data_IF_642182108389
#
_entry.id   IF_642182108389
#
_cell.length_a   1.000
_cell.length_b   1.000
_cell.length_c   1.000
_cell.angle_alpha   90.00
_cell.angle_beta   90.00
_cell.angle_gamma   90.00
#
_symmetry.space_group_name_H-M   'P 1'
#
loop_
_entity.id
_entity.type
_entity.pdbx_description
1 polymer ?
#
# COMPACT_ATOMS: atom_id res chain seq x y z
N UNK A 1 -43.79 29.10 10.62
CA UNK A 1 -44.21 29.66 9.33
C UNK A 1 -44.46 27.80 8.37
N UNK A 2 -45.00 27.40 7.58
CA UNK A 2 -45.09 26.08 6.97
C UNK A 2 -44.15 26.68 5.79
N UNK A 3 -42.87 26.56 5.55
CA UNK A 3 -42.13 25.85 4.85
C UNK A 3 -42.60 25.01 3.75
N UNK A 4 -43.41 25.21 2.80
CA UNK A 4 -43.04 24.04 1.93
C UNK A 4 -41.78 24.07 1.73
N UNK A 5 -41.33 22.52 1.22
CA UNK A 5 -40.40 22.45 1.22
C UNK A 5 -39.91 22.41 -0.67
N UNK A 6 -38.71 23.26 -1.00
CA UNK A 6 -38.27 23.54 -1.60
C UNK A 6 -38.42 22.58 -3.01
N UNK A 7 -39.02 22.60 -4.11
CA UNK A 7 -39.16 21.89 -5.04
C UNK A 7 -37.53 21.89 -5.77
N UNK A 8 -37.42 20.35 -6.09
CA UNK A 8 -35.89 19.98 -6.78
C UNK A 8 -36.22 19.99 -8.23
N UNK A 9 -35.58 20.39 -9.31
CA UNK A 9 -35.99 20.46 -10.69
C UNK A 9 -34.45 19.86 -11.23
N UNK A 10 -35.03 18.73 -12.27
CA UNK A 10 -33.31 18.63 -12.53
C UNK A 10 -33.12 19.15 -14.59
N UNK A 11 -31.81 19.86 -14.54
CA UNK A 11 -31.41 20.75 -15.62
C UNK A 11 -30.50 20.31 -16.10
N UNK A 12 -30.07 20.84 -16.81
CA UNK A 12 -28.62 20.35 -17.86
C UNK A 12 -27.85 21.20 -17.26
N UNK A 13 -26.71 20.78 -17.11
CA UNK A 13 -25.18 21.98 -16.71
C UNK A 13 -25.07 22.70 -17.62
N UNK A 14 -25.70 22.81 -19.08
CA UNK A 14 -25.16 23.78 -19.73
C UNK A 14 -25.95 24.83 -20.03
N UNK A 15 -27.11 24.96 -19.41
CA UNK A 15 -28.26 25.66 -19.66
C UNK A 15 -28.34 26.52 -18.02
N UNK A 16 -27.27 26.46 -17.01
CA UNK A 16 -26.79 26.98 -15.93
C UNK A 16 -26.14 27.55 -16.01
N UNK A 17 -26.15 29.38 -15.53
CA UNK A 17 -25.59 30.43 -15.99
C UNK A 17 -24.53 30.15 -14.68
N UNK A 18 -23.41 31.01 -14.89
CA UNK A 18 -22.06 30.93 -13.26
C UNK A 18 -22.61 32.07 -13.10
N UNK A 19 -21.87 32.80 -11.97
CA UNK A 19 -22.23 34.00 -11.43
C UNK A 19 -21.26 34.98 -11.72
N UNK A 20 -21.11 35.82 -12.75
CA UNK A 20 -20.34 36.36 -12.93
C UNK A 20 -19.01 37.23 -12.10
N UNK A 21 -19.06 37.43 -11.21
CA UNK A 21 -18.30 37.75 -10.26
C UNK A 21 -18.03 36.97 -9.06
N UNK A 22 -18.31 35.72 -9.61
CA UNK A 22 -17.78 34.33 -8.19
C UNK A 22 -16.15 34.54 -8.18
N UNK A 23 -16.01 34.83 -6.69
CA UNK A 23 -14.86 35.67 -6.14
C UNK A 23 -13.68 33.58 -5.75
N UNK A 24 -14.93 32.88 -5.50
CA UNK A 24 -14.65 31.26 -5.20
C UNK A 24 -14.05 30.74 -6.55
N UNK A 25 -12.84 30.12 -6.80
CA UNK A 25 -12.02 29.22 -7.53
C UNK A 25 -11.71 28.46 -7.31
N UNK A 26 -11.70 27.15 -8.33
CA UNK A 26 -12.17 25.81 -8.12
C UNK A 26 -10.75 25.51 -9.16
N UNK A 27 -9.87 24.36 -8.15
CA UNK A 27 -8.57 24.05 -9.06
C UNK A 27 -9.03 22.65 -9.43
N UNK A 28 -8.07 22.66 -10.75
CA UNK A 28 -8.08 20.98 -11.59
C UNK A 28 -8.49 19.91 -10.88
N UNK A 29 -7.97 19.66 -9.83
CA UNK A 29 -7.44 18.93 -8.74
C UNK A 29 -8.96 18.36 -8.08
N UNK A 30 -9.49 20.34 -7.15
CA UNK A 30 -10.79 19.90 -6.78
C UNK A 30 -11.60 19.40 -7.07
N UNK A 31 -11.73 20.14 -8.64
CA UNK A 31 -13.04 19.67 -9.55
C UNK A 31 -12.88 18.05 -9.64
N UNK A 32 -11.97 17.35 -9.75
CA UNK A 32 -11.66 15.93 -9.60
C UNK A 32 -11.98 15.26 -8.88
N UNK A 33 -11.84 15.80 -7.21
CA UNK A 33 -12.42 15.02 -6.31
C UNK A 33 -13.77 15.28 -6.07
N UNK A 34 -14.58 16.35 -6.16
CA UNK A 34 -15.75 16.45 -6.57
C UNK A 34 -16.71 15.91 -7.57
N UNK A 35 -15.85 15.40 -8.89
CA UNK A 35 -16.41 14.49 -9.41
C UNK A 35 -16.32 13.50 -9.23
N UNK A 36 -15.11 12.69 -8.72
CA UNK A 36 -14.85 11.74 -8.04
C UNK A 36 -16.41 11.24 -6.83
N UNK A 37 -16.52 11.95 -5.50
CA UNK A 37 -17.40 12.07 -4.72
C UNK A 37 -18.74 12.07 -5.39
N UNK A 38 -18.81 12.46 -6.36
CA UNK A 38 -20.17 12.57 -7.35
C UNK A 38 -20.44 11.36 -7.95
N UNK A 39 -19.79 10.70 -8.27
CA UNK A 39 -19.92 9.24 -9.07
C UNK A 39 -20.11 8.09 -7.95
N UNK A 40 -19.29 8.44 -6.64
CA UNK A 40 -19.55 7.25 -5.98
C UNK A 40 -21.10 7.52 -4.93
N UNK A 41 -21.00 8.71 -4.90
CA UNK A 41 -22.59 8.82 -3.42
C UNK A 41 -23.79 9.65 -4.22
N UNK A 42 -22.88 9.60 -5.84
CA UNK A 42 -24.64 10.64 -6.33
C UNK A 42 -24.12 12.30 -5.89
N UNK A 43 -25.13 12.85 -6.46
CA UNK A 43 -25.20 14.31 -6.76
C UNK A 43 -26.36 14.61 -5.14
N UNK A 44 -25.94 14.88 -4.31
CA UNK A 44 -26.39 14.59 -2.62
C UNK A 44 -26.46 15.97 -2.38
N UNK A 45 -25.88 17.11 -3.01
CA UNK A 45 -26.31 18.22 -2.69
C UNK A 45 -27.20 19.24 -3.54
N UNK A 46 -28.05 20.17 -3.97
CA UNK A 46 -28.29 20.63 -5.20
C UNK A 46 -28.03 21.79 -5.35
N UNK A 47 -28.20 22.09 -6.36
CA UNK A 47 -27.44 23.63 -6.88
C UNK A 47 -28.36 24.60 -6.69
N UNK A 48 -28.09 25.38 -5.57
CA UNK A 48 -29.26 26.77 -5.77
C UNK A 48 -29.12 27.59 -6.80
N UNK A 49 -29.92 27.92 -7.18
CA UNK A 49 -29.89 28.63 -8.82
C UNK A 49 -31.53 29.97 -8.39
N UNK A 50 -31.18 31.42 -8.99
CA UNK A 50 -32.13 32.07 -8.84
C UNK A 50 -33.35 31.23 -10.33
N UNK A 51 -34.20 32.43 -10.67
CA UNK A 51 -35.41 32.19 -11.58
C UNK A 51 -34.84 32.22 -13.25
N UNK A 52 -33.78 32.76 -13.07
CA UNK A 52 -32.75 32.99 -14.62
C UNK A 52 -32.01 31.59 -14.57
N UNK A 53 -31.88 31.09 -13.97
CA UNK A 53 -30.67 29.60 -13.84
C UNK A 53 -29.23 30.08 -13.68
N UNK A 54 -29.10 30.93 -12.83
CA UNK A 54 -28.18 31.90 -12.59
C UNK A 54 -27.41 31.30 -11.49
N UNK A 55 -26.61 30.18 -11.04
CA UNK A 55 -25.94 29.62 -9.93
C UNK A 55 -25.54 30.18 -8.84
N UNK A 56 -26.22 30.54 -7.85
CA UNK A 56 -26.07 30.97 -6.47
C UNK A 56 -24.82 30.48 -5.49
N UNK A 57 -25.66 28.81 -5.91
CA UNK A 57 -24.21 28.10 -5.26
C UNK A 57 -24.12 26.81 -5.85
N UNK A 58 -23.21 26.30 -5.83
CA UNK A 58 -22.74 24.82 -6.32
C UNK A 58 -21.78 24.99 -7.33
N UNK A 59 -20.97 25.70 -7.90
CA UNK A 59 -20.18 25.79 -8.91
C UNK A 59 -19.37 24.99 -9.42
N UNK A 60 -18.70 24.72 -8.30
CA UNK A 60 -17.68 23.62 -8.14
C UNK A 60 -18.04 22.00 -8.71
N UNK A 61 -20.10 22.23 -8.19
CA UNK A 61 -20.30 21.03 -8.64
C UNK A 61 -20.43 20.74 -9.83
N UNK A 62 -21.52 21.63 -10.74
CA UNK A 62 -21.64 21.94 -11.75
C UNK A 62 -20.40 21.58 -12.51
N UNK A 63 -19.01 22.05 -12.58
CA UNK A 63 -18.12 21.83 -12.97
C UNK A 63 -17.45 20.56 -12.88
N UNK A 64 -17.71 19.65 -11.92
CA UNK A 64 -17.61 18.48 -11.82
C UNK A 64 -18.48 17.67 -12.43
N UNK A 65 -19.99 17.93 -12.32
CA UNK A 65 -20.87 16.95 -13.17
C UNK A 65 -20.88 17.37 -14.86
N UNK A 66 -20.35 18.47 -15.55
CA UNK A 66 -20.11 18.63 -16.74
C UNK A 66 -18.77 17.74 -17.23
N UNK A 67 -17.38 17.55 -15.99
CA UNK A 67 -16.58 16.68 -16.36
C UNK A 67 -17.00 15.07 -16.15
N UNK A 68 -17.03 14.97 -15.71
CA UNK A 68 -18.19 13.11 -15.85
C UNK A 68 -19.00 13.16 -16.46
N UNK A 69 -19.33 14.23 -17.60
CA UNK A 69 -20.67 13.98 -18.65
C UNK A 69 -22.32 13.61 -17.90
N UNK A 70 -22.49 14.38 -16.73
CA UNK A 70 -23.87 14.15 -16.38
C UNK A 70 -24.79 15.39 -17.48
N UNK A 71 -25.92 14.54 -17.51
CA UNK A 71 -26.77 15.14 -18.39
C UNK A 71 -27.80 16.20 -17.61
N UNK A 72 -28.11 15.82 -16.71
CA UNK A 72 -28.65 16.92 -15.63
C UNK A 72 -28.27 16.57 -13.98
N UNK A 73 -28.52 17.87 -13.72
CA UNK A 73 -28.26 18.10 -12.28
C UNK A 73 -29.24 18.63 -11.47
N UNK A 74 -29.40 17.94 -10.07
CA UNK A 74 -30.60 18.66 -9.17
C UNK A 74 -30.58 20.10 -9.10
N UNK A 75 -31.30 20.74 -8.87
CA UNK A 75 -31.20 22.68 -8.82
C UNK A 75 -32.56 23.02 -7.72
N UNK A 76 -32.29 23.58 -6.98
CA UNK A 76 -33.36 24.48 -5.74
C UNK A 76 -33.33 25.77 -6.65
N UNK A 77 -34.46 26.52 -6.90
CA UNK A 77 -34.87 27.51 -7.28
C UNK A 77 -35.34 28.63 -5.97
N UNK A 78 -34.54 29.70 -6.19
CA UNK A 78 -35.08 30.39 -4.90
C UNK A 78 -35.19 32.32 -5.67
N UNK A 79 -36.88 32.01 -5.33
CA UNK A 79 -37.51 33.67 -5.85
C UNK A 79 -37.99 34.59 -5.28
N UNK A 80 -37.52 34.19 -3.94
CA UNK A 80 -37.57 35.34 -3.01
C UNK A 80 -36.83 36.35 -2.68
N UNK A 81 -35.40 36.19 -3.00
CA UNK A 81 -34.35 37.22 -2.78
C UNK A 81 -34.49 38.49 -3.75
N UNK A 82 -33.94 39.58 -3.56
CA UNK A 82 -33.34 40.51 -4.10
C UNK A 82 -32.88 40.44 -4.69
N UNK A 83 -32.27 41.10 -5.92
CA UNK A 83 -30.87 41.14 -6.50
C UNK A 83 -29.56 41.73 -5.05
N UNK A 84 -29.65 42.33 -4.15
CA UNK A 84 -28.57 42.78 -3.55
C UNK A 84 -28.51 41.31 -2.20
N UNK A 85 -29.47 40.75 -2.05
CA UNK A 85 -29.52 39.78 -0.96
C UNK A 85 -28.92 38.52 -1.66
N UNK A 86 -29.22 37.97 -3.25
CA UNK A 86 -28.53 37.30 -4.08
C UNK A 86 -26.89 37.21 -4.41
N UNK A 87 -26.44 38.89 -3.96
CA UNK A 87 -25.10 39.25 -4.24
C UNK A 87 -24.34 38.75 -2.88
N UNK A 88 -25.35 39.34 -1.42
CA UNK A 88 -25.05 38.92 -0.03
C UNK A 88 -24.51 37.73 0.30
N UNK A 89 -25.88 36.37 0.08
CA UNK A 89 -25.68 35.16 -0.36
C UNK A 89 -24.70 34.31 -0.66
N UNK A 90 -24.25 34.84 -2.06
CA UNK A 90 -22.77 34.04 -2.70
C UNK A 90 -21.66 34.29 -2.09
N UNK A 91 -21.71 35.41 -1.38
CA UNK A 91 -20.60 35.96 -0.50
C UNK A 91 -20.38 34.81 0.87
N UNK A 92 -21.89 35.26 1.42
CA UNK A 92 -22.02 34.49 2.50
C UNK A 92 -21.91 33.14 2.56
N UNK A 93 -22.10 32.18 1.63
CA UNK A 93 -21.89 30.29 1.33
C UNK A 93 -20.14 30.49 1.32
N UNK A 94 -20.29 31.27 0.87
CA UNK A 94 -18.61 30.80 0.03
C UNK A 94 -17.87 31.20 1.31
N UNK A 95 -18.00 32.03 2.44
CA UNK A 95 -17.37 32.84 3.67
C UNK A 95 -17.63 31.52 4.54
N UNK A 96 -18.69 31.31 4.72
CA UNK A 96 -19.44 30.16 5.82
C UNK A 96 -18.92 29.15 5.82
N UNK A 97 -18.59 28.79 4.76
CA UNK A 97 -17.96 27.27 4.35
C UNK A 97 -16.11 27.07 4.33
N UNK A 98 -15.91 28.43 4.42
CA UNK A 98 -14.10 28.74 5.00
C UNK A 98 -14.25 28.85 6.44
N UNK A 99 -15.42 29.36 7.24
CA UNK A 99 -14.89 29.56 8.61
C UNK A 99 -15.08 28.22 9.07
N UNK A 100 -15.93 27.12 8.56
CA UNK A 100 -15.62 25.98 9.27
C UNK A 100 -14.38 25.21 9.40
N UNK A 101 -14.18 25.02 10.79
CA UNK A 101 -12.68 24.15 10.89
C UNK A 101 -12.91 22.73 11.66
N UNK A 102 -12.24 21.82 11.62
CA UNK A 102 -12.51 20.49 12.09
C UNK A 102 -12.34 19.84 13.79
N UNK A 103 -12.79 19.45 14.27
CA UNK A 103 -12.09 18.73 15.39
C UNK A 103 -11.49 17.67 14.93
N UNK A 104 -9.82 17.49 15.20
CA UNK A 104 -9.27 16.88 14.70
C UNK A 104 -9.17 15.12 14.99
N UNK A 105 -9.20 15.31 16.59
CA UNK A 105 -9.12 14.12 16.94
C UNK A 105 -10.59 13.56 16.61
N UNK A 106 -12.11 14.00 16.34
CA UNK A 106 -13.10 12.71 15.98
C UNK A 106 -12.95 12.85 14.24
N UNK A 107 -12.14 14.28 13.73
CA UNK A 107 -12.30 13.42 12.61
C UNK A 107 -11.14 12.26 12.01
N UNK A 108 -9.62 12.56 13.16
CA UNK A 108 -9.17 10.88 13.14
C UNK A 108 -9.69 9.94 13.48
N UNK A 109 -10.08 9.83 14.31
CA UNK A 109 -11.62 8.84 14.62
C UNK A 109 -12.62 7.93 13.41
N UNK A 110 -12.90 8.75 13.40
CA UNK A 110 -13.83 8.54 11.98
C UNK A 110 -13.27 7.89 10.52
N UNK A 111 -11.88 8.70 10.37
CA UNK A 111 -11.32 8.46 9.21
C UNK A 111 -10.72 6.84 9.36
N UNK A 112 -10.68 6.09 10.34
CA UNK A 112 -9.55 5.14 11.08
C UNK A 112 -11.05 4.30 10.98
N UNK A 113 -12.10 4.62 11.53
CA UNK A 113 -12.95 3.27 11.44
C UNK A 113 -14.12 3.74 9.88
N UNK A 114 -13.57 3.97 8.99
CA UNK A 114 -14.00 4.45 7.65
C UNK A 114 -12.97 3.18 7.21
N UNK A 115 -11.71 3.16 7.43
CA UNK A 115 -10.07 2.43 6.90
C UNK A 115 -10.14 1.05 7.30
N UNK A 116 -10.93 1.22 8.60
CA UNK A 116 -11.27 -0.52 9.12
C UNK A 116 -12.14 -1.47 8.61
N UNK A 117 -13.83 -0.71 8.08
CA UNK A 117 -14.39 -1.22 7.55
C UNK A 117 -14.03 -2.14 6.16
N UNK A 118 -13.63 -1.46 4.99
CA UNK A 118 -13.19 -1.37 4.43
C UNK A 118 -11.60 -1.42 3.82
N UNK A 119 -10.83 -2.40 3.79
CA UNK A 119 -9.25 -2.26 3.50
C UNK A 119 -9.28 -1.34 2.11
N UNK A 120 -10.35 -1.92 0.98
CA UNK A 120 -10.13 -1.51 -0.42
C UNK A 120 -10.54 0.13 -0.51
N UNK A 121 -11.42 1.03 0.96
CA UNK A 121 -11.94 1.87 0.69
C UNK A 121 -11.28 2.63 0.27
N UNK A 122 -11.02 3.76 -0.89
CA UNK A 122 -10.46 4.84 -1.10
C UNK A 122 -11.22 6.16 -0.03
N UNK A 123 -9.95 6.42 1.04
CA UNK A 123 -9.96 7.95 1.56
C UNK A 123 -10.40 9.18 0.86
N UNK A 124 -9.32 8.74 -0.64
CA UNK A 124 -9.58 9.94 -1.30
C UNK A 124 -10.97 10.68 -1.69
N UNK A 125 -12.27 9.89 -2.03
CA UNK A 125 -13.49 10.28 -2.35
C UNK A 125 -14.05 11.12 -1.21
N UNK A 126 -13.40 11.04 0.14
CA UNK A 126 -13.94 12.04 0.85
C UNK A 126 -13.63 13.26 0.96
N UNK A 127 -12.66 13.65 -0.07
CA UNK A 127 -11.82 15.15 -0.21
C UNK A 127 -11.06 15.09 0.12
N UNK A 128 -10.38 14.72 1.19
CA UNK A 128 -8.65 14.24 1.81
C UNK A 128 -7.90 13.64 0.57
N UNK A 129 -6.59 14.98 0.92
CA UNK A 129 -5.95 14.18 -0.32
C UNK A 129 -4.70 12.43 0.70
N UNK A 130 -3.95 11.76 0.07
CA UNK A 130 -3.72 11.04 0.56
C UNK A 130 -2.68 10.94 1.83
N UNK A 131 -1.97 12.59 1.81
CA UNK A 131 -0.81 12.99 2.74
C UNK A 131 -1.80 13.82 3.69
N UNK A 132 -2.80 14.19 3.84
CA UNK A 132 -3.27 14.50 4.94
C UNK A 132 -4.20 13.57 5.78
N UNK A 133 -4.82 12.52 4.92
CA UNK A 133 -5.38 11.37 5.65
C UNK A 133 -3.93 10.22 6.42
N UNK A 134 -3.18 10.40 5.65
CA UNK A 134 -2.07 9.52 6.43
C UNK A 134 -1.31 10.52 7.69
N UNK A 135 -1.24 11.78 7.83
CA UNK A 135 -1.23 12.79 8.48
C UNK A 135 -2.05 13.03 9.62
N UNK A 136 -3.45 12.76 9.57
CA UNK A 136 -4.74 12.42 10.24
C UNK A 136 -4.48 11.63 11.33
N UNK A 137 -4.37 10.53 10.80
CA UNK A 137 -4.29 9.23 11.17
C UNK A 137 -2.72 9.06 11.92
N UNK A 138 -1.91 9.53 11.95
CA UNK A 138 -0.48 9.38 12.37
C UNK A 138 -0.56 10.49 13.76
N UNK A 139 -1.53 11.32 14.16
CA UNK A 139 -1.22 12.12 15.06
C UNK A 139 -1.05 11.95 16.43
N UNK A 140 -0.94 10.20 16.74
CA UNK A 140 -0.82 10.35 17.82
C UNK A 140 0.71 9.94 17.94
N UNK A 141 1.34 10.10 17.30
CA UNK A 141 3.27 10.04 17.47
C UNK A 141 3.64 11.12 16.69
N UNK A 142 4.20 11.48 17.19
CA UNK A 142 5.71 12.69 16.70
C UNK A 142 6.81 11.21 16.65
N UNK A 143 7.35 11.10 14.87
CA UNK A 143 7.74 10.37 14.88
C UNK A 143 9.41 10.41 14.48
N UNK A 144 10.20 10.09 15.26
CA UNK A 144 11.74 10.27 15.21
C UNK A 144 12.31 9.38 14.19
N UNK A 145 12.78 9.74 12.77
CA UNK A 145 13.74 8.85 11.76
C UNK A 145 14.81 8.09 12.54
N UNK A 146 15.28 8.66 13.61
CA UNK A 146 16.05 8.03 14.77
C UNK A 146 15.33 7.05 15.77
N UNK A 147 14.12 6.73 15.77
CA UNK A 147 13.62 5.61 17.28
C UNK A 147 13.85 4.55 16.51
N UNK A 148 14.59 3.51 16.98
CA UNK A 148 15.13 2.25 16.40
C UNK A 148 13.96 0.90 17.12
N UNK A 149 12.71 1.73 17.61
CA UNK A 149 11.46 1.02 18.35
C UNK A 149 11.37 0.06 17.03
N UNK A 150 10.63 0.43 15.76
CA UNK A 150 10.10 -0.31 15.07
C UNK A 150 11.05 -1.06 14.13
N UNK A 151 12.43 -1.47 14.54
CA UNK A 151 13.23 -1.66 13.76
C UNK A 151 13.93 -3.41 14.91
N UNK A 152 13.18 -3.45 15.68
CA UNK A 152 13.67 -4.34 16.54
C UNK A 152 13.03 -5.74 16.17
N UNK A 153 14.21 -6.80 15.86
CA UNK A 153 14.07 -8.00 15.93
C UNK A 153 13.79 -8.71 16.90
N UNK A 154 13.03 -9.88 17.01
CA UNK A 154 12.55 -10.77 18.03
C UNK A 154 14.28 -11.81 18.12
N UNK A 155 14.72 -11.78 18.92
CA UNK A 155 16.16 -12.93 19.33
C UNK A 155 15.63 -14.10 19.25
N UNK A 156 14.74 -14.37 19.46
CA UNK A 156 14.23 -15.80 19.33
C UNK A 156 12.69 -16.14 18.65
N UNK A 157 13.00 -16.69 17.37
CA UNK A 157 12.30 -17.33 16.26
C UNK A 157 11.30 -18.73 16.37
N UNK A 158 10.65 -18.90 16.12
CA UNK A 158 10.17 -20.57 16.77
C UNK A 158 10.68 -21.21 15.24
N UNK A 159 11.19 -22.04 14.99
CA UNK A 159 10.95 -22.86 13.81
C UNK A 159 9.90 -23.33 12.95
N UNK A 160 9.31 -22.62 12.17
CA UNK A 160 7.86 -22.87 11.59
C UNK A 160 7.94 -23.18 10.06
N UNK A 161 8.58 -22.46 9.12
CA UNK A 161 8.24 -22.09 7.78
C UNK A 161 9.37 -23.07 7.54
N UNK A 162 8.51 -23.78 6.18
CA UNK A 162 9.23 -24.15 4.94
C UNK A 162 9.09 -23.56 3.42
N UNK A 163 10.19 -24.27 2.54
CA UNK A 163 9.94 -23.67 1.60
C UNK A 163 8.75 -24.40 0.46
N UNK A 164 7.50 -23.31 -0.01
CA UNK A 164 6.72 -23.47 -0.60
C UNK A 164 5.62 -22.49 0.43
N UNK A 165 5.78 -22.36 1.68
CA UNK A 165 4.89 -22.28 2.04
C UNK A 165 3.99 -21.12 2.63
N UNK A 166 3.02 -20.53 2.53
CA UNK A 166 2.46 -19.43 2.71
C UNK A 166 1.20 -18.69 4.16
N UNK A 167 2.13 -17.52 3.97
CA UNK A 167 1.42 -17.24 5.58
C UNK A 167 0.43 -16.23 5.19
N UNK A 168 -0.44 -16.15 5.63
CA UNK A 168 -1.39 -14.82 6.35
C UNK A 168 -0.83 -14.21 7.58
N UNK A 169 -0.79 -12.84 7.54
CA UNK A 169 -0.47 -12.15 8.02
C UNK A 169 -0.57 -10.84 8.67
N UNK A 170 -2.19 -10.84 9.34
CA UNK A 170 -3.21 -9.95 9.06
C UNK A 170 -3.53 -9.99 7.94
N UNK A 171 -3.33 -8.46 7.04
CA UNK A 171 -3.75 -7.82 5.61
C UNK A 171 -2.59 -8.30 4.98
N UNK A 172 -1.03 -9.01 5.27
CA UNK A 172 0.02 -9.15 4.65
C UNK A 172 -0.04 -10.44 4.49
N UNK A 173 1.33 -10.75 3.31
CA UNK A 173 1.08 -12.03 2.83
C UNK A 173 2.86 -12.45 2.88
N UNK A 174 3.30 -13.86 3.00
CA UNK A 174 4.27 -13.78 3.14
C UNK A 174 4.55 -15.28 2.10
N UNK A 175 5.51 -15.46 1.52
CA UNK A 175 5.98 -16.70 0.32
C UNK A 175 7.18 -17.31 0.78
N UNK A 176 7.64 -18.04 1.58
CA UNK A 176 8.52 -19.09 1.60
C UNK A 176 9.36 -19.75 0.20
N UNK A 177 10.34 -18.84 0.00
CA UNK A 177 10.20 -19.59 -2.15
C UNK A 177 11.05 -18.78 -2.76
N UNK A 178 11.76 -19.29 -4.11
CA UNK A 178 12.49 -17.90 -4.55
C UNK A 178 12.08 -16.99 -5.58
N UNK A 179 12.50 -15.74 -5.25
CA UNK A 179 12.35 -14.74 -5.57
C UNK A 179 12.01 -15.00 -7.67
N UNK A 180 13.11 -15.67 -8.25
CA UNK A 180 13.41 -15.84 -9.62
C UNK A 180 12.34 -16.47 -9.95
N UNK A 181 11.48 -17.37 -9.71
CA UNK A 181 10.71 -18.36 -10.10
C UNK A 181 9.07 -17.38 -10.10
N UNK A 182 8.51 -17.66 -11.30
CA UNK A 182 7.71 -16.36 -11.67
C UNK A 182 6.23 -17.28 -10.83
N UNK A 183 6.06 -18.57 -10.79
CA UNK A 183 4.95 -19.15 -10.28
C UNK A 183 4.85 -19.32 -8.52
N UNK A 184 6.29 -18.73 -7.86
CA UNK A 184 6.30 -18.62 -6.95
C UNK A 184 5.58 -17.14 -6.73
N UNK A 185 5.84 -16.09 -7.08
CA UNK A 185 5.37 -14.74 -7.15
C UNK A 185 4.24 -14.78 -7.94
N UNK A 186 3.95 -15.45 -8.53
CA UNK A 186 2.23 -15.35 -9.00
C UNK A 186 1.25 -15.89 -7.76
N UNK A 187 1.71 -17.42 -7.50
CA UNK A 187 1.56 -17.53 -5.91
C UNK A 187 0.99 -16.60 -4.34
N UNK A 188 2.39 -15.94 -4.69
CA UNK A 188 2.35 -14.82 -3.67
C UNK A 188 1.31 -13.73 -3.80
N UNK A 189 1.18 -13.36 -4.77
CA UNK A 189 0.64 -12.58 -5.46
C UNK A 189 -1.33 -12.21 -5.76
N UNK A 190 -1.27 -14.00 -5.95
CA UNK A 190 -3.11 -14.52 -6.12
C UNK A 190 -3.70 -13.73 -7.10
N UNK A 191 -2.92 -13.06 -8.06
CA UNK A 191 -4.12 -12.08 -9.02
C UNK A 191 -4.09 -10.54 -8.39
N UNK A 192 -3.77 -10.03 -7.51
CA UNK A 192 -3.67 -8.81 -7.04
C UNK A 192 -2.10 -7.89 -7.32
N UNK A 193 -2.56 -6.83 -7.40
CA UNK A 193 -1.16 -6.16 -8.12
C UNK A 193 -0.57 -4.89 -7.30
N UNK A 194 0.78 -4.97 -7.10
CA UNK A 194 1.27 -3.84 -6.39
C UNK A 194 1.31 -2.47 -6.83
N UNK A 195 1.09 -1.59 -5.84
CA UNK A 195 1.11 0.28 -6.36
C UNK A 195 2.69 0.53 -6.50
N UNK A 196 3.45 -0.10 -5.39
CA UNK A 196 4.92 -0.21 -5.28
C UNK A 196 5.72 -1.09 -5.28
N UNK A 197 7.20 -0.71 -5.11
CA UNK A 197 7.90 -2.74 -4.82
C UNK A 197 8.87 -1.64 -3.43
N UNK A 198 9.06 -1.92 -2.71
CA UNK A 198 10.52 -1.30 -1.96
C UNK A 198 11.21 -2.92 -1.81
N UNK A 199 12.79 -2.90 -2.15
CA UNK A 199 12.90 -4.25 -1.88
C UNK A 199 14.74 -4.17 -2.29
N UNK A 200 15.26 -4.97 -1.73
CA UNK A 200 16.34 -5.21 -1.08
C UNK A 200 17.31 -6.33 -1.48
N UNK A 201 17.83 -6.39 -2.74
CA UNK A 201 18.38 -7.67 -2.76
C UNK A 201 19.78 -8.01 -2.95
N UNK A 202 20.16 -9.14 -2.61
CA UNK A 202 21.61 -9.59 -2.06
C UNK A 202 22.41 -8.66 -2.88
N UNK A 203 23.56 -8.34 -2.72
CA UNK A 203 24.71 -7.79 -3.03
C UNK A 203 25.33 -8.13 -3.92
N UNK A 204 25.43 -9.67 -3.43
CA UNK A 204 26.68 -10.74 -4.20
C UNK A 204 28.33 -10.28 -3.93
N UNK A 205 28.15 -10.43 -2.34
CA UNK A 205 29.54 -9.92 -1.78
C UNK A 205 29.67 -10.97 -0.69
N UNK A 206 30.39 -11.70 -0.33
CA UNK A 206 30.54 -12.44 0.71
C UNK A 206 30.55 -11.84 2.32
N UNK A 207 29.42 -12.67 2.98
CA UNK A 207 29.43 -12.13 3.93
C UNK A 207 30.86 -12.73 4.64
N UNK A 208 31.11 -13.33 5.18
CA UNK A 208 32.66 -13.36 5.63
C UNK A 208 33.57 -12.30 5.33
N UNK A 209 34.13 -11.45 6.54
CA UNK A 209 34.96 -10.14 6.19
C UNK A 209 34.47 -9.29 5.64
N UNK A 210 32.59 -9.02 5.47
CA UNK A 210 32.04 -7.87 4.90
C UNK A 210 31.06 -7.70 5.74
N UNK A 211 30.45 -8.57 6.28
CA UNK A 211 29.42 -8.09 7.36
C UNK A 211 29.95 -9.04 8.26
N UNK A 212 29.58 -8.30 9.66
CA UNK A 212 29.73 -8.77 11.31
C UNK A 212 31.46 -8.36 11.44
N UNK A 213 31.39 -7.44 12.49
CA UNK A 213 32.65 -6.59 13.10
C UNK A 213 34.08 -7.30 13.14
N UNK A 214 35.16 -7.37 13.16
CA UNK A 214 36.32 -8.00 13.60
C UNK A 214 36.62 -9.79 13.64
N UNK A 215 35.60 -10.50 12.61
CA UNK A 215 35.66 -11.67 13.14
C UNK A 215 34.73 -11.90 14.34
N UNK A 216 34.67 -11.49 15.27
CA UNK A 216 33.93 -11.88 16.19
C UNK A 216 32.68 -12.16 16.44
N UNK A 217 31.56 -12.10 15.30
CA UNK A 217 30.08 -12.38 14.87
C UNK A 217 30.50 -13.33 13.45
N UNK A 218 29.85 -14.37 13.30
CA UNK A 218 29.78 -15.16 11.96
C UNK A 218 28.41 -15.27 11.92
N UNK A 219 27.85 -14.84 10.70
CA UNK A 219 27.20 -14.95 9.94
C UNK A 219 26.67 -15.94 9.07
N UNK A 220 25.52 -16.51 8.45
CA UNK A 220 25.48 -17.25 7.85
C UNK A 220 25.61 -16.79 6.23
N UNK A 221 26.16 -17.92 4.98
CA UNK A 221 25.88 -16.80 3.97
C UNK A 221 24.59 -16.64 3.92
N UNK A 222 24.40 -15.60 2.77
CA UNK A 222 22.65 -15.64 1.71
C UNK A 222 22.81 -17.14 1.00
N UNK A 223 21.55 -17.54 0.95
CA UNK A 223 20.95 -18.38 0.07
C UNK A 223 21.22 -18.22 -1.57
N UNK A 224 21.68 -16.99 -1.84
CA UNK A 224 22.27 -16.70 -3.26
C UNK A 224 22.75 -15.48 -3.36
N UNK A 225 23.60 -15.27 -4.25
CA UNK A 225 24.26 -13.95 -4.39
C UNK A 225 25.41 -13.53 -3.29
N UNK A 226 25.73 -14.47 -2.51
CA UNK A 226 26.85 -13.77 -1.56
C UNK A 226 28.99 -14.18 -2.07
N UNK A 227 28.55 -13.62 -3.10
CA UNK A 227 29.70 -13.13 -3.56
C UNK A 227 30.42 -14.51 -4.79
N UNK A 228 29.39 -15.32 -5.32
CA UNK A 228 29.75 -16.76 -5.91
C UNK A 228 29.72 -16.15 -7.88
N UNK A 229 28.76 -15.05 -7.86
CA UNK A 229 28.46 -14.82 -9.26
C UNK A 229 28.95 -13.87 -10.41
N UNK A 230 29.50 -13.99 -11.53
CA UNK A 230 30.00 -13.28 -12.00
C UNK A 230 29.13 -11.92 -12.62
N UNK A 231 29.78 -10.86 -13.22
CA UNK A 231 29.29 -9.51 -13.59
C UNK A 231 28.24 -10.13 -14.33
N UNK A 232 28.05 -11.08 -15.25
CA UNK A 232 27.09 -11.48 -16.16
C UNK A 232 26.02 -11.75 -15.54
N UNK A 233 25.94 -13.18 -14.44
CA UNK A 233 24.96 -13.95 -13.86
C UNK A 233 24.46 -13.37 -12.92
N UNK A 234 25.27 -12.07 -12.35
CA UNK A 234 24.21 -11.48 -11.05
C UNK A 234 23.74 -10.19 -11.86
N UNK A 235 23.98 -9.86 -13.40
CA UNK A 235 23.01 -9.04 -14.32
C UNK A 235 22.14 -9.66 -13.92
N UNK A 236 22.10 -11.09 -14.99
CA UNK A 236 21.03 -11.78 -15.42
C UNK A 236 19.78 -12.31 -13.84
N UNK A 237 20.63 -12.19 -12.78
CA UNK A 237 19.60 -12.23 -11.45
C UNK A 237 19.01 -11.18 -11.11
N UNK A 238 19.72 -10.23 -11.05
CA UNK A 238 18.77 -8.83 -11.23
C UNK A 238 17.43 -8.51 -11.81
N UNK A 239 17.79 -8.60 -13.31
CA UNK A 239 17.08 -8.83 -14.19
C UNK A 239 15.70 -9.92 -14.30
N UNK A 240 15.65 -11.11 -13.98
CA UNK A 240 14.97 -12.04 -13.42
C UNK A 240 13.92 -11.58 -12.54
N UNK A 241 14.67 -10.48 -12.10
CA UNK A 241 13.78 -10.12 -10.45
C UNK A 241 13.14 -8.94 -10.38
N UNK A 242 13.66 -8.38 -11.44
CA UNK A 242 13.22 -7.14 -11.92
C UNK A 242 12.22 -7.31 -12.97
N UNK A 243 12.29 -7.97 -13.55
CA UNK A 243 11.00 -9.09 -14.47
C UNK A 243 9.71 -9.18 -13.60
N UNK A 244 10.22 -10.06 -12.70
CA UNK A 244 9.16 -10.65 -11.42
C UNK A 244 8.27 -10.02 -11.11
N UNK A 245 9.23 -8.47 -10.40
CA UNK A 245 8.64 -7.69 -10.07
C UNK A 245 8.07 -6.54 -10.72
N UNK A 246 8.25 -6.70 -11.69
CA UNK A 246 7.71 -5.45 -13.09
C UNK A 246 6.02 -6.46 -13.49
N UNK A 247 6.25 -7.85 -13.73
CA UNK A 247 4.64 -8.56 -14.02
C UNK A 247 3.88 -8.26 -12.91
N UNK A 248 4.18 -8.17 -11.60
CA UNK A 248 3.54 -7.70 -10.79
C UNK A 248 3.14 -6.53 -10.07
N UNK A 249 3.25 -5.49 -10.92
CA UNK A 249 3.34 -4.12 -10.24
C UNK A 249 2.11 -3.84 -11.31
N UNK A 250 1.41 -2.26 -10.42
CA UNK A 250 0.61 -1.33 -11.71
C UNK A 250 1.59 -0.58 -12.62
N UNK A 251 1.08 -0.14 -14.28
CA UNK A 251 1.47 0.70 -14.71
C UNK A 251 1.39 1.93 -14.38
N UNK A 252 2.58 2.77 -14.14
CA UNK A 252 2.50 4.06 -13.16
C UNK A 252 3.37 3.70 -11.79
N UNK A 253 3.33 2.45 -11.46
CA UNK A 253 4.25 2.05 -9.96
C UNK A 253 5.70 2.74 -10.11
N UNK A 254 5.87 3.03 -8.45
CA UNK A 254 7.55 3.32 -8.67
C UNK A 254 8.15 1.98 -7.71
N UNK A 255 9.12 2.01 -8.34
CA UNK A 255 9.77 0.69 -7.44
C UNK A 255 11.41 1.27 -6.99
N UNK A 256 11.53 0.85 -5.65
CA UNK A 256 12.65 1.25 -5.26
C UNK A 256 13.70 0.36 -5.23
N UNK A 257 14.61 -0.04 -5.81
CA UNK A 257 15.71 -0.86 -5.48
C UNK A 257 17.04 -0.71 -4.94
N UNK A 258 17.40 -0.84 -3.21
CA UNK A 258 18.62 -0.67 -2.81
C UNK A 258 19.61 -1.29 -3.35
N UNK A 259 20.04 -1.36 -3.54
CA UNK A 259 22.17 -1.31 -4.03
C UNK A 259 22.89 -0.91 -3.42
N UNK A 260 24.08 -1.40 -3.44
CA UNK A 260 25.53 -0.59 -3.05
C UNK A 260 26.24 -0.05 -4.46
N UNK A 261 26.94 0.74 -4.40
CA UNK A 261 27.58 1.71 -5.94
C UNK A 261 28.62 1.35 -6.43
N UNK A 262 28.62 -0.18 -6.04
CA UNK A 262 29.37 -1.11 -6.46
C UNK A 262 28.93 -1.50 -7.75
N UNK A 263 27.81 -2.04 -7.90
CA UNK A 263 26.59 -3.28 -8.56
C UNK A 263 25.81 -1.69 -9.65
N UNK A 264 26.54 -0.15 -9.69
CA UNK A 264 25.59 0.92 -10.42
C UNK A 264 25.15 0.17 -11.70
N UNK A 265 26.19 -0.37 -12.24
CA UNK A 265 26.53 -1.02 -13.70
C UNK A 265 25.53 -2.46 -14.05
N UNK A 266 25.64 -3.25 -12.99
CA UNK A 266 24.53 -4.40 -12.87
C UNK A 266 23.17 -3.79 -12.65
N UNK A 267 23.14 -3.20 -11.95
CA UNK A 267 21.48 -2.87 -11.92
C UNK A 267 20.71 -1.87 -13.10
N UNK A 268 22.02 -0.60 -13.46
CA UNK A 268 21.33 0.04 -15.01
C UNK A 268 21.26 -1.23 -16.44
N UNK A 269 22.19 -2.11 -16.12
CA UNK A 269 22.04 -3.36 -17.22
C UNK A 269 20.64 -4.16 -17.12
N UNK A 270 20.70 -4.20 -16.03
CA UNK A 270 19.05 -5.09 -15.50
C UNK A 270 17.94 -4.44 -15.53
N UNK A 271 17.87 -2.86 -15.37
CA UNK A 271 16.56 -2.39 -15.34
C UNK A 271 16.11 -2.20 -17.08
N UNK A 272 17.40 -1.94 -17.90
CA UNK A 272 16.98 -1.64 -19.33
C UNK A 272 15.95 -2.98 -19.91
N UNK A 273 15.24 -1.90 -20.43
CA UNK A 273 13.63 -2.50 -20.95
C UNK A 273 12.75 -3.66 -19.99
N UNK A 274 13.02 -3.18 -18.81
CA UNK A 274 11.91 -3.55 -17.53
C UNK A 274 10.97 -2.53 -17.34
N UNK A 275 12.31 -1.25 -17.36
CA UNK A 275 11.63 -0.18 -16.54
C UNK A 275 11.69 1.30 -17.53
N UNK A 276 10.35 1.86 -17.41
CA UNK A 276 10.40 3.14 -18.30
C UNK A 276 11.52 4.07 -18.01
N UNK A 277 11.51 3.94 -17.09
CA UNK A 277 12.16 6.00 -16.40
C UNK A 277 12.58 5.55 -15.22
N UNK A 278 14.42 5.80 -15.20
CA UNK A 278 14.63 6.24 -14.09
C UNK A 278 14.15 7.71 -13.38
N UNK A 279 13.45 7.63 -11.96
CA UNK A 279 13.06 8.53 -11.41
C UNK A 279 14.02 9.19 -11.00
N UNK A 280 14.78 8.91 -10.18
CA UNK A 280 16.11 9.57 -9.28
C UNK A 280 16.76 9.06 -8.82
N UNK A 281 18.18 8.99 -8.81
CA UNK A 281 19.32 8.22 -7.95
C UNK A 281 18.97 8.84 -6.27
N UNK A 282 18.70 8.06 -5.20
CA UNK A 282 18.57 8.26 -4.16
C UNK A 282 19.91 7.68 -3.69
N UNK A 283 20.57 8.77 -2.22
CA UNK A 283 21.92 8.21 -1.38
C UNK A 283 21.11 8.34 -0.22
N UNK A 284 21.04 7.33 0.62
CA UNK A 284 20.77 6.86 1.92
C UNK A 284 22.03 7.12 2.53
N UNK A 285 22.00 8.50 3.38
CA UNK A 285 23.28 8.69 4.24
C UNK A 285 22.57 8.02 5.66
N UNK A 286 23.98 6.93 6.15
CA UNK A 286 23.96 6.37 7.68
C UNK A 286 24.53 7.22 8.61
N UNK A 287 24.41 7.18 10.05
CA UNK A 287 25.42 7.55 10.78
C UNK A 287 26.41 7.85 10.70
N UNK A 288 27.04 6.39 10.51
CA UNK A 288 28.24 6.20 10.41
C UNK A 288 29.31 5.58 9.44
N UNK A 289 30.28 5.74 8.90
CA UNK A 289 31.13 5.07 7.81
C UNK A 289 31.22 3.39 8.08
N UNK A 290 30.86 2.74 7.34
CA UNK A 290 31.49 1.28 7.35
C UNK A 290 32.66 0.82 7.72
N UNK A 291 33.31 -0.53 7.77
CA UNK A 291 34.55 -0.74 7.89
C UNK A 291 35.41 -0.57 6.52
N UNK A 292 36.78 0.20 6.69
CA UNK A 292 37.84 0.15 5.71
C UNK A 292 38.43 0.90 5.83
N UNK A 293 39.72 1.39 5.50
CA UNK A 293 41.23 2.14 5.70
C UNK A 293 40.97 3.48 4.40
N UNK A 294 40.41 3.29 3.85
CA UNK A 294 40.41 4.13 2.43
C UNK A 294 39.07 4.72 2.40
N UNK A 295 38.35 5.57 1.83
CA UNK A 295 37.08 6.03 1.48
C UNK A 295 35.68 5.17 2.29
N UNK A 296 36.13 5.07 3.46
CA UNK A 296 34.41 4.20 4.10
C UNK A 296 33.10 4.64 3.37
N UNK A 297 32.49 3.68 3.14
CA UNK A 297 31.18 3.75 2.57
C UNK A 297 29.94 4.59 3.51
N UNK A 298 29.30 5.58 3.95
CA UNK A 298 28.57 6.29 4.45
C UNK A 298 27.05 6.20 3.66
N UNK A 299 26.84 5.42 2.70
CA UNK A 299 25.47 5.60 2.36
C UNK A 299 25.41 4.26 1.65
N UNK A 300 23.65 3.92 1.51
CA UNK A 300 23.66 3.16 0.45
C UNK A 300 22.75 4.00 -1.22
N UNK A 301 23.01 3.36 -2.24
CA UNK A 301 21.76 3.94 -2.99
C UNK A 301 20.42 2.77 -2.96
N UNK A 302 20.02 3.62 -3.71
CA UNK A 302 18.47 3.60 -3.56
C UNK A 302 17.86 4.35 -5.25
N UNK A 303 17.36 3.01 -6.14
CA UNK A 303 17.46 3.80 -7.33
C UNK A 303 15.75 3.72 -7.28
N UNK A 304 15.47 4.94 -7.85
CA UNK A 304 13.87 4.59 -7.98
C UNK A 304 13.37 4.63 -9.27
N UNK A 305 12.69 3.87 -9.61
CA UNK A 305 12.46 3.72 -11.26
C UNK A 305 10.60 3.68 -11.21
N UNK A 306 10.50 4.18 -12.72
CA UNK A 306 8.93 4.10 -13.04
C UNK A 306 8.54 2.79 -13.55
N UNK A 307 7.88 2.42 -13.60
CA UNK A 307 7.19 1.11 -14.45
C UNK A 307 6.46 1.54 -15.64
N UNK A 308 6.00 1.61 -16.65
CA UNK A 308 5.13 1.84 -17.60
C UNK A 308 4.78 3.64 -18.33
N UNK A 309 4.08 3.69 -18.69
CA UNK A 309 3.48 5.12 -18.92
C UNK A 309 2.49 6.29 -18.15
N UNK A 310 1.99 5.26 -17.38
CA UNK A 310 0.50 5.72 -16.52
C UNK A 310 1.35 6.88 -15.56
N UNK A 311 0.73 8.07 -15.40
CA UNK A 311 1.06 8.82 -14.13
C UNK A 311 1.36 7.91 -12.88
N UNK A 312 2.21 8.42 -12.34
CA UNK A 312 2.55 7.53 -10.70
C UNK A 312 1.87 8.60 -9.50
N UNK A 313 1.96 8.14 -8.67
CA UNK A 313 1.34 8.47 -7.57
C UNK A 313 2.67 9.48 -6.92
N UNK A 314 2.24 10.16 -6.65
CA UNK A 314 3.04 11.67 -5.58
C UNK A 314 2.79 12.42 -4.42
N UNK A 315 2.45 12.04 -3.36
CA UNK A 315 2.04 12.65 -2.13
C UNK A 315 2.79 13.61 -1.41
N UNK A 316 3.98 13.81 -1.84
CA UNK A 316 4.68 14.57 -1.06
C UNK A 316 4.75 16.23 -1.54
N UNK A 317 4.66 15.99 -3.02
CA UNK A 317 4.63 16.99 -3.99
C UNK A 317 5.61 18.65 -3.63
N UNK A 318 5.47 19.67 -3.78
CA UNK A 318 6.78 20.73 -3.24
C UNK A 318 6.46 21.04 -2.08
N UNK A 319 6.27 19.75 -0.79
CA UNK A 319 5.63 20.03 0.68
C UNK A 319 4.56 20.53 0.80
N UNK A 320 3.76 20.57 0.09
CA UNK A 320 2.48 21.11 0.30
C UNK A 320 1.66 20.66 1.71
N UNK A 321 1.85 18.92 2.41
CA UNK A 321 1.50 18.50 3.19
C UNK A 321 2.56 18.51 4.00
N UNK A 322 3.48 19.05 4.45
CA UNK A 322 4.54 19.48 5.66
C UNK A 322 5.75 17.51 5.29
N UNK A 323 5.25 17.12 4.07
CA UNK A 323 6.23 16.15 3.61
C UNK A 323 7.43 16.64 2.70
N UNK A 324 8.65 17.13 2.52
CA UNK A 324 9.92 17.61 2.09
C UNK A 324 10.40 16.48 1.86
N UNK A 325 10.53 15.78 0.76
CA UNK A 325 11.35 15.13 0.40
C UNK A 325 12.63 15.68 -0.93
N UNK A 326 14.13 14.94 -0.53
CA UNK A 326 15.24 15.06 -1.23
C UNK A 326 15.84 13.75 -2.08
N UNK A 327 16.60 13.73 -2.57
CA UNK A 327 16.97 12.72 -3.46
C UNK A 327 18.47 12.30 -1.88
N UNK A 328 18.60 13.12 -0.95
CA UNK A 328 19.47 12.42 0.04
C UNK A 328 18.43 12.40 1.40
N UNK A 329 18.36 11.25 1.59
CA UNK A 329 17.69 10.71 3.03
C UNK A 329 18.76 10.41 4.03
N UNK A 330 18.22 10.72 5.15
CA UNK A 330 18.99 11.01 5.92
C UNK A 330 18.76 10.05 7.46
N UNK A 331 18.84 8.42 7.23
CA UNK A 331 18.77 7.45 8.33
C UNK A 331 19.18 6.97 9.40
N UNK A 332 19.19 6.71 10.50
CA UNK A 332 20.30 5.89 10.79
C UNK A 332 20.52 4.46 10.22
N UNK A 333 21.83 4.02 10.40
CA UNK A 333 22.20 2.42 9.90
C UNK A 333 21.64 1.42 11.16
N UNK A 334 21.53 0.23 10.57
CA UNK A 334 21.51 -0.73 11.49
C UNK A 334 22.84 -0.77 12.47
N UNK A 335 22.23 -1.08 14.03
CA UNK A 335 22.76 -1.11 14.95
C UNK A 335 23.82 -2.39 15.27
N UNK A 336 24.87 -2.53 16.21
CA UNK A 336 25.68 -3.88 16.30
C UNK A 336 25.02 -4.96 16.60
N UNK A 337 23.94 -4.89 17.35
CA UNK A 337 23.08 -5.63 17.92
C UNK A 337 21.69 -6.58 17.01
N UNK A 338 21.09 -5.39 16.16
CA UNK A 338 20.49 -5.82 15.19
C UNK A 338 21.06 -6.53 13.84
N UNK A 339 22.23 -5.62 13.55
CA UNK A 339 23.33 -6.86 12.77
C UNK A 339 23.86 -8.30 12.79
N UNK A 340 23.62 -8.61 14.52
CA UNK A 340 23.98 -10.24 14.95
C UNK A 340 22.40 -10.51 14.54
N UNK A 341 21.38 -10.37 14.35
CA UNK A 341 20.35 -10.87 13.97
C UNK A 341 19.76 -11.18 12.60
N UNK A 342 20.46 -10.04 12.21
CA UNK A 342 20.25 -9.93 10.43
C UNK A 342 21.14 -9.14 9.83
N UNK A 343 22.24 -9.97 8.36
CA UNK A 343 23.43 -9.35 8.37
C UNK A 343 22.71 -7.51 7.71
N UNK A 344 21.96 -7.79 7.18
CA UNK A 344 21.60 -6.52 6.43
C UNK A 344 20.06 -5.75 6.94
N UNK A 345 19.89 -5.00 7.55
CA UNK A 345 18.71 -4.61 8.24
C UNK A 345 18.07 -3.32 7.87
N UNK A 346 17.46 -2.96 6.95
CA UNK A 346 16.92 -1.33 7.24
C UNK A 346 15.85 -0.84 7.91
N UNK A 347 16.38 0.41 7.82
CA UNK A 347 15.40 1.03 8.98
C UNK A 347 13.86 1.26 8.70
N UNK A 348 12.99 0.60 9.21
CA UNK A 348 11.57 0.65 9.20
C UNK A 348 10.87 2.21 9.01
N UNK A 349 11.38 2.95 9.18
CA UNK A 349 10.97 4.41 9.21
C UNK A 349 11.15 5.02 7.12
N UNK A 350 12.51 4.79 7.13
CA UNK A 350 12.77 5.13 5.53
C UNK A 350 11.98 4.29 4.83
N UNK A 351 11.31 3.00 4.99
CA UNK A 351 10.38 2.47 4.19
C UNK A 351 9.46 2.85 4.20
N UNK A 352 8.76 3.29 5.51
CA UNK A 352 7.50 3.51 5.87
C UNK A 352 7.03 4.87 4.93
N UNK A 353 8.56 6.02 4.92
CA UNK A 353 8.29 7.32 4.26
C UNK A 353 8.12 6.89 2.90
N UNK A 354 9.19 6.02 2.03
CA UNK A 354 9.18 5.82 1.16
C UNK A 354 7.71 5.54 0.43
N UNK A 355 7.24 4.40 1.44
CA UNK A 355 6.04 3.73 1.17
C UNK A 355 4.74 5.02 1.44
N UNK A 356 4.59 5.50 2.14
CA UNK A 356 4.01 7.06 1.97
C UNK A 356 3.93 7.94 0.78
N UNK A 357 5.35 8.12 0.22
CA UNK A 357 5.68 8.85 -0.91
C UNK A 357 4.68 8.66 -2.79
N UNK A 358 4.45 7.33 -2.78
CA UNK A 358 4.11 7.05 -3.71
C UNK A 358 2.44 5.69 -3.47
N UNK A 359 2.06 5.56 -2.30
CA UNK A 359 1.15 4.76 -2.17
C UNK A 359 -0.18 5.63 -1.45
N UNK A 360 -1.23 5.21 -1.06
CA UNK A 360 -2.58 5.13 -0.25
C UNK A 360 -2.78 3.87 0.57
N UNK A 361 -3.66 4.29 1.59
CA UNK A 361 -3.44 3.37 2.76
C UNK A 361 -4.49 2.54 2.03
N UNK A 362 -4.36 0.60 2.36
CA UNK A 362 -5.04 -0.37 1.67
C UNK A 362 -4.40 -0.96 0.30
N UNK A 363 -3.51 -0.14 -0.20
CA UNK A 363 -2.67 -0.60 -1.49
C UNK A 363 -1.21 -1.30 -0.93
N UNK A 364 -0.96 -2.14 -2.20
CA UNK A 364 0.09 -3.12 -1.96
C UNK A 364 0.92 -2.75 -2.29
N UNK A 365 2.58 -3.11 -1.47
CA UNK A 365 3.99 -2.90 -1.08
C UNK A 365 4.58 -4.38 -1.52
N UNK A 366 5.40 -4.71 -2.90
CA UNK A 366 5.63 -5.87 -2.74
C UNK A 366 7.38 -5.66 -2.67
N UNK A 367 7.61 -6.96 -2.18
CA UNK A 367 9.42 -6.83 -1.82
C UNK A 367 9.61 -8.91 -2.10
N UNK A 368 10.64 -9.01 -3.16
CA UNK A 368 11.30 -10.20 -3.35
C UNK A 368 12.49 -11.06 -2.36
N UNK A 369 12.63 -9.81 -1.39
CA UNK A 369 13.89 -10.13 -0.99
C UNK A 369 13.53 -9.51 0.58
N UNK A 370 12.42 -10.33 1.38
CA UNK A 370 11.80 -10.10 2.19
C UNK A 370 12.86 -9.76 4.00
N UNK A 371 13.94 -10.57 3.87
CA UNK A 371 15.09 -10.69 5.00
C UNK A 371 14.27 -10.51 6.00
N UNK A 372 14.56 -9.90 7.00
CA UNK A 372 14.36 -9.32 8.63
C UNK A 372 12.66 -8.61 8.68
N UNK A 373 12.24 -9.15 7.41
CA UNK A 373 10.61 -7.78 7.10
C UNK A 373 10.56 -6.29 7.64
N UNK A 374 11.39 -5.85 7.49
CA UNK A 374 11.36 -4.41 7.37
C UNK A 374 10.09 -3.87 7.00
N UNK A 375 10.33 -4.43 5.38
CA UNK A 375 8.93 -4.07 4.45
C UNK A 375 7.49 -4.24 5.23
N UNK A 376 7.50 -5.48 5.61
CA UNK A 376 6.38 -5.85 6.16
C UNK A 376 5.80 -4.74 7.72
N UNK A 377 6.92 -4.40 8.06
CA UNK A 377 6.67 -3.63 9.63
C UNK A 377 6.40 -2.39 9.03
N UNK A 378 6.95 -1.50 7.96
CA UNK A 378 6.68 -0.73 7.42
C UNK A 378 5.74 -0.37 7.21
N UNK A 379 4.93 -1.21 6.17
CA UNK A 379 3.62 -1.63 5.59
C UNK A 379 2.44 -1.76 6.46
N UNK A 380 2.71 -2.04 7.44
CA UNK A 380 1.85 -2.56 8.45
C UNK A 380 1.87 -1.26 9.27
N UNK A 381 2.44 -0.18 9.91
CA UNK A 381 2.90 1.13 10.22
C UNK A 381 2.16 2.15 9.41
N UNK A 382 2.08 2.09 8.10
CA UNK A 382 1.51 2.95 7.37
C UNK A 382 0.53 2.44 6.69
N UNK A 383 -0.36 1.35 7.45
CA UNK A 383 -1.69 0.67 7.11
C UNK A 383 -2.05 0.38 5.60
N UNK A 384 -0.65 -0.03 4.95
CA UNK A 384 -0.76 -0.40 3.89
C UNK A 384 -0.15 -2.25 4.10
N UNK A 385 -0.66 -3.07 2.39
CA UNK A 385 -0.47 -5.05 2.61
C UNK A 385 0.98 -4.87 1.95
N UNK A 386 1.90 -5.81 2.70
CA UNK A 386 2.78 -6.26 2.17
C UNK A 386 2.61 -7.84 1.65
N UNK A 387 3.34 -7.92 0.79
CA UNK A 387 3.48 -9.66 -0.02
C UNK A 387 5.05 -9.59 -0.24
N UNK A 388 5.78 -10.48 0.24
CA UNK A 388 6.82 -10.53 0.55
C UNK A 388 7.11 -12.09 0.45
N UNK A 389 8.49 -12.03 -0.48
CA UNK A 389 9.23 -13.37 -1.11
C UNK A 389 10.59 -13.34 0.18
N UNK A 390 10.70 -14.58 0.66
CA UNK A 390 11.98 -14.66 1.65
C UNK A 390 12.26 -16.56 1.40
N UNK A 391 13.37 -16.48 0.26
CA UNK A 391 14.02 -18.12 0.00
C UNK A 391 14.70 -18.87 1.29
N UNK A 392 14.83 -18.23 2.39
CA UNK A 392 15.15 -18.80 3.57
C UNK A 392 14.65 -18.86 4.40
N UNK A 393 13.88 -20.38 4.94
CA UNK A 393 13.40 -20.61 5.77
C UNK A 393 13.19 -19.99 7.34
N UNK A 394 14.63 -19.80 8.09
CA UNK A 394 15.10 -18.82 9.07
C UNK A 394 14.53 -17.67 9.02
N UNK A 395 14.66 -16.78 8.13
CA UNK A 395 14.07 -15.48 7.75
C UNK A 395 12.95 -15.25 7.98
N UNK A 396 12.28 -16.40 7.01
CA UNK A 396 10.46 -16.09 7.39
C UNK A 396 10.14 -16.62 8.55
N UNK A 397 10.73 -17.06 9.52
CA UNK A 397 10.35 -17.11 10.79
C UNK A 397 10.63 -16.43 11.50
N UNK A 398 11.58 -15.49 11.40
CA UNK A 398 11.83 -14.14 11.64
C UNK A 398 11.07 -13.47 11.40
N UNK A 399 10.63 -13.07 10.06
CA UNK A 399 9.41 -12.44 9.58
C UNK A 399 7.67 -12.72 10.67
N UNK A 400 7.55 -14.06 10.42
CA UNK A 400 6.67 -14.01 11.29
C UNK A 400 6.70 -13.96 12.84
N UNK A 401 7.79 -13.90 13.45
CA UNK A 401 7.80 -13.62 14.93
C UNK A 401 7.74 -11.93 14.53
N UNK A 402 8.73 -11.41 14.09
CA UNK A 402 8.41 -9.72 14.17
C UNK A 402 7.29 -9.45 13.97
N UNK A 403 6.48 -9.64 13.27
CA UNK A 403 5.22 -9.28 12.87
C UNK A 403 4.27 -9.84 13.94
N UNK A 404 4.46 -10.73 14.60
CA UNK A 404 3.49 -11.00 15.88
C UNK A 404 3.90 -10.38 17.01
N UNK A 405 5.05 -10.17 17.03
CA UNK A 405 5.47 -9.16 18.48
C UNK A 405 5.23 -7.85 18.50
N UNK A 406 4.81 -6.79 16.95
CA UNK A 406 5.10 -5.73 16.68
C UNK A 406 3.45 -5.68 17.11
N UNK A 407 2.57 -6.20 15.55
CA UNK A 407 1.06 -6.40 15.54
C UNK A 407 0.34 -6.44 16.60
N UNK A 408 0.54 -7.30 17.47
CA UNK A 408 0.19 -8.39 18.38
C UNK A 408 -1.27 -9.44 18.11
N UNK A 409 -0.79 -9.58 16.50
CA UNK A 409 -2.04 -10.61 15.86
C UNK A 409 -1.13 -12.21 15.71
N UNK A 410 -1.60 -13.00 15.25
CA UNK A 410 -1.29 -14.52 15.08
C UNK A 410 -0.85 -14.46 13.73
N UNK A 411 0.49 -15.15 13.21
CA UNK A 411 0.53 -15.70 12.11
C UNK A 411 -0.22 -17.03 11.53
N UNK A 412 -0.76 -16.61 10.63
CA UNK A 412 -1.70 -18.22 9.94
C UNK A 412 -1.41 -18.66 8.58
N UNK A 413 -0.47 -19.79 8.63
CA UNK A 413 -0.41 -20.71 7.79
C UNK A 413 -1.66 -20.89 6.76
N UNK A 414 -1.44 -20.69 5.37
CA UNK A 414 -2.55 -21.01 4.60
C UNK A 414 -2.41 -21.49 3.74
N UNK A 415 -1.32 -22.30 3.16
CA UNK A 415 -0.58 -23.27 2.48
C UNK A 415 0.50 -24.00 2.80
N UNK A 416 0.45 -25.47 2.58
CA UNK A 416 1.88 -25.89 2.88
C UNK A 416 2.16 -27.15 1.66
N UNK A 417 3.04 -26.83 0.70
CA UNK A 417 3.36 -27.94 -0.05
C UNK A 417 3.08 -29.00 0.22
N UNK A 418 2.34 -30.24 -0.38
CA UNK A 418 2.22 -31.75 0.43
C UNK A 418 3.84 -31.87 -0.04
N UNK A 419 4.70 -32.47 0.90
CA UNK A 419 6.10 -33.17 0.88
C UNK A 419 5.59 -34.36 -0.19
N UNK A 420 6.59 -34.19 -1.53
CA UNK A 420 6.49 -35.19 -2.54
C UNK A 420 7.50 -36.62 -1.50
N UNK A 421 6.39 -38.25 -1.47
CA UNK A 421 6.64 -38.86 -0.81
C UNK A 421 6.19 -38.82 0.46
N UNK A 422 4.89 -39.46 0.65
CA UNK A 422 3.91 -40.42 1.63
C UNK A 422 3.56 -41.70 0.73
N UNK A 423 3.85 -42.50 0.35
CA UNK A 423 2.72 -43.76 -0.45
C UNK A 423 1.74 -44.28 0.72
N UNK A 424 0.91 -43.62 0.96
CA UNK A 424 -0.35 -44.23 2.07
C UNK A 424 0.00 -45.42 1.39
N UNK A 425 0.33 -46.80 1.88
CA UNK A 425 0.27 -47.88 1.88
C UNK A 425 -1.24 -48.48 2.20
N UNK A 426 -2.65 -48.13 0.66
CA UNK A 426 -3.80 -48.64 0.56
C UNK A 426 -3.37 -50.10 1.39
N UNK A 427 -4.17 -50.51 3.07
CA UNK A 427 -4.86 -51.51 3.27
C UNK A 427 -5.61 -52.12 2.70
N UNK A 428 -5.47 -53.07 2.17
CA UNK A 428 -6.11 -54.52 1.16
C UNK A 428 -7.60 -54.13 2.28
N UNK A 429 -8.97 -53.37 1.58
CA UNK A 429 -9.79 -54.05 1.88
C UNK A 429 -10.59 -54.77 0.46
N UNK A 430 -11.03 -56.06 1.03
CA UNK A 430 -11.96 -56.65 0.17
C UNK A 430 -12.60 -56.38 -0.92
N UNK A 431 -12.84 -56.95 -2.20
CA UNK A 431 -14.21 -56.22 -2.79
C UNK A 431 -15.38 -56.93 -2.11
N UNK A 432 -16.37 -56.57 -1.72
CA UNK A 432 -17.98 -56.82 -1.49
C UNK A 432 -18.57 -56.45 -3.15
N UNK A 433 -19.14 -57.35 -3.54
CA UNK A 433 -19.88 -57.47 -4.73
C UNK A 433 -21.04 -56.43 -4.96
N UNK A 434 -21.57 -56.19 -5.68
CA UNK A 434 -22.67 -55.52 -6.26
C UNK A 434 -23.88 -56.29 -6.43
N UNK A 435 -24.87 -56.72 -5.75
CA UNK A 435 -26.13 -56.70 -6.08
C UNK A 435 -27.27 -56.35 -5.46
N UNK A 436 -28.47 -55.46 -5.99
CA UNK A 436 -29.52 -55.26 -4.82
C UNK A 436 -30.67 -55.98 -5.05
N UNK A 437 -31.68 -56.44 -3.97
CA UNK A 437 -33.55 -55.65 -4.28
C UNK A 437 -33.75 -55.93 -3.15
N UNK A 438 -34.93 -54.64 -3.02
CA UNK A 438 -36.11 -54.86 -1.77
C UNK A 438 -36.32 -53.50 -1.66
N UNK A 439 -37.29 -53.13 -2.26
CA UNK A 439 -38.26 -52.04 -1.84
C UNK A 439 -39.28 -52.74 -0.70
N UNK A 440 -39.46 -51.73 0.64
CA UNK A 440 -39.85 -51.47 1.38
C UNK A 440 -40.02 -50.83 2.80
N UNK A 441 -41.19 -49.64 2.29
CA UNK A 441 -41.50 -48.23 2.95
C UNK A 441 -42.51 -48.84 4.01
N UNK A 442 -42.53 -48.69 5.36
CA UNK A 442 -42.78 -47.55 5.99
C UNK A 442 -42.74 -47.54 6.86
N UNK A 443 -43.23 -46.36 8.75
CA UNK A 443 -44.03 -45.08 8.17
C UNK A 443 -42.98 -43.99 8.63
N UNK A 444 -43.53 -42.77 8.71
CA UNK A 444 -43.31 -40.97 8.97
C UNK A 444 -43.67 -41.44 10.73
N UNK A 445 -43.06 -40.86 11.58
CA UNK A 445 -42.69 -40.49 12.56
C UNK A 445 -42.50 -38.77 12.81
N UNK A 446 -44.19 -38.84 13.82
CA UNK A 446 -44.34 -37.15 13.36
C UNK A 446 -43.57 -36.17 14.14
N UNK A 447 -42.38 -35.95 15.11
CA UNK A 447 -42.25 -35.42 16.03
C UNK A 447 -40.54 -34.55 15.31
N UNK A 448 -40.22 -35.06 14.25
CA UNK A 448 -38.93 -33.52 14.13
C UNK A 448 -39.18 -32.45 13.03
N UNK A 449 -40.85 -32.08 13.30
CA UNK A 449 -41.05 -30.50 12.18
C UNK A 449 -41.23 -29.53 13.38
N UNK A 450 -41.09 -29.52 14.54
CA UNK A 450 -41.53 -28.52 15.53
C UNK A 450 -39.77 -27.96 16.13
N UNK A 451 -38.98 -27.83 15.86
CA UNK A 451 -37.71 -27.36 15.63
C UNK A 451 -36.78 -26.37 14.83
N UNK A 452 -37.65 -25.68 13.74
CA UNK A 452 -37.10 -24.81 13.17
C UNK A 452 -37.28 -23.11 13.32
N UNK A 453 -38.33 -22.94 14.04
CA UNK A 453 -39.03 -21.99 14.21
C UNK A 453 -38.58 -21.26 15.60
N UNK A 454 -37.70 -21.02 16.15
CA UNK A 454 -37.86 -20.06 17.72
C UNK A 454 -36.48 -19.39 17.92
#
# INVERSE_FOLDING_TARGET
MTTKLPQIDQIAPVDLRPWAKNARKHSKKQLRQIADSIREFGFTNPVLIDEAHTILAGHGRVEAAKLIGMTTVPCVRIEHMTEAQKRAYVLADNKLALNATWDEDLLAEELAALASIDAGFDLGITGFNIAEVDSLLSINKPEDDRDPRDDVIPANAPARGQPGDIWQLGSHRLICGDSLDRATVDRLMAGETARMVFTDPPYNVPVDGHVGGSGKLKHREFAMASGEMSVGEFTAFLRSAFENLSAHALDGSIHFVCMDWRHIAEVMAAAEGVYSELKNLIAWVKDSGGMGTFYRSRHELIFAWKLGTAPHTNSFELGQHGRYRTNVWEYRGASFEELKLHPTVKPVQMIADAIRDVSARGEIVLDLFGGSGSTLIAAEKTGRRARLCEIDPLYCDIILARYEAWAKDEAVLVERPRKAGTAVQATDAAPVNDDPPGAETPPLDEVAIRRMLG
#
